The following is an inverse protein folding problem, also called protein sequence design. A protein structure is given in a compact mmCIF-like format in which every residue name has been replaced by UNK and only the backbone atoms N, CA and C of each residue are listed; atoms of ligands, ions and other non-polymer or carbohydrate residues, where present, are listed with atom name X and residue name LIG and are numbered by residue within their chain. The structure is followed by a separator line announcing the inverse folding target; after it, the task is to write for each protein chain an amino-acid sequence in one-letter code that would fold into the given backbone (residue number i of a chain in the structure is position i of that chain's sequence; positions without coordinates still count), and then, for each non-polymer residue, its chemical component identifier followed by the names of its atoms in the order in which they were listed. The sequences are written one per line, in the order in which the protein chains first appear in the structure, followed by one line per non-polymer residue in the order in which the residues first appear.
data_IF_359368160787
#
_entry.id   IF_359368160787
#
_cell.length_a   1.000
_cell.length_b   1.000
_cell.length_c   1.000
_cell.angle_alpha   90.00
_cell.angle_beta   90.00
_cell.angle_gamma   90.00
#
_symmetry.space_group_name_H-M   'P 1'
#
loop_
_entity.id
_entity.type
_entity.pdbx_description
1 polymer ?
#
# COMPACT_ATOMS: atom_id res chain seq x y z
N UNK A 1 -58.68 6.50 -26.09
CA UNK A 1 -57.66 5.81 -25.66
C UNK A 1 -56.85 4.72 -25.27
N UNK A 2 -55.76 4.70 -26.34
CA UNK A 2 -55.40 3.49 -27.09
C UNK A 2 -54.05 3.70 -27.97
N UNK A 3 -52.73 3.55 -27.97
CA UNK A 3 -51.74 4.06 -28.85
C UNK A 3 -51.06 3.01 -28.75
N UNK A 4 -50.97 1.71 -29.55
CA UNK A 4 -50.00 0.45 -30.09
C UNK A 4 -48.66 1.66 -30.53
N UNK A 5 -47.10 1.50 -30.22
CA UNK A 5 -46.14 1.51 -31.01
C UNK A 5 -45.52 0.01 -31.22
N UNK A 6 -45.38 -0.37 -32.09
CA UNK A 6 -44.15 -1.34 -32.57
C UNK A 6 -42.79 -1.43 -32.62
N UNK A 7 -42.17 -2.81 -32.01
CA UNK A 7 -40.94 -3.04 -31.89
C UNK A 7 -40.33 -3.44 -33.61
N UNK A 8 -39.48 -2.85 -33.93
CA UNK A 8 -38.39 -2.96 -34.94
C UNK A 8 -37.14 -3.42 -34.60
N UNK A 9 -36.85 -5.03 -34.70
CA UNK A 9 -35.38 -5.89 -34.84
C UNK A 9 -35.72 -5.68 -36.08
N UNK A 10 -33.64 -5.70 -36.38
CA UNK A 10 -33.49 -5.79 -37.79
C UNK A 10 -31.93 -6.34 -37.47
N UNK A 11 -31.58 -7.49 -38.12
CA UNK A 11 -30.08 -8.12 -37.99
C UNK A 11 -29.43 -7.92 -39.06
N UNK A 12 -27.87 -7.97 -38.80
CA UNK A 12 -26.77 -8.59 -39.58
C UNK A 12 -26.68 -8.14 -41.22
N UNK A 13 -25.40 -7.12 -41.37
CA UNK A 13 -24.36 -7.32 -42.56
C UNK A 13 -23.50 -6.80 -42.78
N UNK A 14 -22.73 -7.66 -42.19
CA UNK A 14 -21.08 -7.30 -42.99
C UNK A 14 -19.91 -6.55 -42.36
N UNK A 15 -18.65 -5.99 -42.92
CA UNK A 15 -18.22 -5.70 -41.79
C UNK A 15 -17.29 -4.32 -42.67
N UNK A 16 -17.36 -2.88 -42.22
CA UNK A 16 -16.38 -1.60 -42.80
C UNK A 16 -15.16 -1.17 -42.23
N UNK A 17 -14.13 -1.27 -42.78
CA UNK A 17 -13.21 -1.06 -43.24
C UNK A 17 -13.20 0.62 -43.18
N UNK A 18 -13.06 1.59 -42.37
CA UNK A 18 -12.73 2.99 -43.16
C UNK A 18 -11.26 3.49 -43.10
N UNK A 19 -10.96 4.37 -44.24
CA UNK A 19 -9.45 4.61 -44.93
C UNK A 19 -9.95 5.77 -44.42
N UNK A 20 -8.79 6.16 -43.83
CA UNK A 20 -8.56 7.91 -43.99
C UNK A 20 -7.85 8.72 -45.19
N UNK A 21 -8.93 9.11 -45.37
CA UNK A 21 -8.54 10.60 -46.41
C UNK A 21 -7.46 11.53 -46.51
N UNK A 22 -6.63 11.34 -47.87
CA UNK A 22 -5.76 12.94 -48.20
C UNK A 22 -6.84 13.88 -49.10
N UNK A 23 -6.37 14.50 -49.38
CA UNK A 23 -5.44 15.44 -50.90
C UNK A 23 -4.75 16.24 -51.10
N UNK A 24 -4.17 15.94 -52.05
CA UNK A 24 -2.67 16.59 -52.95
C UNK A 24 -2.96 16.58 -54.34
N UNK A 25 -2.77 18.15 -54.53
CA UNK A 25 -2.67 18.27 -55.98
C UNK A 25 -1.67 19.39 -56.74
N UNK A 26 -1.22 19.18 -57.99
CA UNK A 26 -0.14 19.81 -58.64
C UNK A 26 1.08 19.49 -58.90
N UNK A 27 1.26 18.09 -59.77
CA UNK A 27 2.04 17.93 -60.91
C UNK A 27 3.26 18.86 -61.44
N UNK A 28 4.36 19.14 -62.16
CA UNK A 28 5.18 18.01 -62.43
C UNK A 28 6.66 17.96 -63.23
N UNK A 29 7.70 16.92 -63.24
CA UNK A 29 8.66 16.86 -63.91
C UNK A 29 10.02 17.39 -63.81
N UNK A 30 11.30 16.55 -64.32
CA UNK A 30 12.41 16.64 -64.31
C UNK A 30 13.53 15.52 -64.22
N UNK A 31 14.11 14.72 -65.58
CA UNK A 31 14.90 13.51 -65.38
C UNK A 31 16.59 14.28 -64.92
N UNK A 32 17.06 13.16 -64.49
CA UNK A 32 18.38 12.78 -64.25
C UNK A 32 19.91 13.51 -64.27
N UNK A 33 21.31 13.17 -64.20
CA UNK A 33 21.61 11.99 -63.47
C UNK A 33 22.54 12.33 -61.89
N UNK A 34 23.38 10.98 -61.54
CA UNK A 34 24.12 10.87 -60.61
C UNK A 34 25.65 11.52 -60.43
N UNK A 35 25.90 12.04 -59.50
CA UNK A 35 27.07 12.56 -59.00
C UNK A 35 27.52 12.23 -57.86
N UNK A 36 28.76 11.43 -57.02
CA UNK A 36 29.76 11.64 -56.11
C UNK A 36 29.13 12.26 -54.96
N UNK A 37 29.78 10.89 -54.24
CA UNK A 37 30.21 11.29 -52.13
C UNK A 37 31.40 12.57 -51.85
N UNK A 38 31.26 13.18 -51.14
CA UNK A 38 32.26 13.97 -50.76
C UNK A 38 31.37 13.53 -48.75
N UNK A 39 32.85 13.95 -47.82
CA UNK A 39 32.17 13.72 -46.58
C UNK A 39 31.39 15.05 -45.47
N UNK A 40 30.48 14.95 -45.08
CA UNK A 40 30.48 15.90 -43.84
C UNK A 40 30.77 15.79 -42.51
N UNK A 41 31.22 16.85 -42.30
CA UNK A 41 32.16 16.91 -40.69
C UNK A 41 30.85 16.84 -40.00
N UNK A 42 31.05 15.75 -38.67
CA UNK A 42 30.53 15.57 -37.61
C UNK A 42 30.40 17.53 -36.60
N UNK A 43 29.27 17.79 -36.51
CA UNK A 43 28.92 19.05 -35.90
C UNK A 43 28.16 18.07 -34.70
N UNK A 44 28.81 18.83 -33.44
CA UNK A 44 28.29 19.00 -31.97
C UNK A 44 26.78 18.08 -31.64
N UNK A 45 26.64 17.18 -30.75
CA UNK A 45 25.36 16.52 -30.35
C UNK A 45 24.96 17.69 -29.48
N UNK A 46 23.92 18.76 -29.43
CA UNK A 46 23.42 19.53 -28.86
C UNK A 46 22.72 18.72 -27.55
N UNK A 47 23.51 18.81 -26.73
CA UNK A 47 23.14 18.04 -25.43
C UNK A 47 21.58 18.06 -24.93
N UNK A 48 20.57 16.77 -25.43
CA UNK A 48 19.12 16.97 -24.42
C UNK A 48 19.35 17.60 -23.29
N UNK A 49 18.25 18.37 -22.90
CA UNK A 49 17.92 18.45 -21.15
C UNK A 49 18.18 17.86 -20.34
N UNK A 50 18.79 17.32 -19.26
CA UNK A 50 18.97 16.42 -18.72
C UNK A 50 17.46 16.39 -17.80
N UNK A 51 16.62 15.72 -18.22
CA UNK A 51 15.40 15.87 -17.32
C UNK A 51 15.70 15.52 -15.75
N UNK A 52 15.34 16.30 -15.27
CA UNK A 52 15.11 16.14 -13.65
C UNK A 52 14.76 15.13 -12.95
N UNK A 53 15.23 13.62 -12.65
CA UNK A 53 14.64 12.87 -12.28
C UNK A 53 14.14 13.38 -10.84
N UNK A 54 12.97 13.05 -10.76
CA UNK A 54 12.46 13.08 -9.70
C UNK A 54 13.10 12.20 -8.49
N UNK A 55 13.52 12.57 -7.35
CA UNK A 55 13.88 11.58 -6.32
C UNK A 55 13.09 10.47 -5.91
N UNK A 56 13.42 9.44 -6.64
CA UNK A 56 12.84 8.45 -5.56
C UNK A 56 13.27 8.02 -4.39
N UNK A 57 12.34 7.90 -3.01
CA UNK A 57 12.40 7.16 -2.56
C UNK A 57 13.38 8.29 -0.63
N UNK A 58 12.97 9.14 -0.36
CA UNK A 58 13.77 9.32 0.52
C UNK A 58 14.09 8.24 1.43
N UNK A 59 15.62 7.93 1.10
CA UNK A 59 16.09 7.23 2.18
C UNK A 59 16.22 7.72 3.63
N UNK A 60 16.14 6.89 4.38
CA UNK A 60 16.43 7.89 6.12
C UNK A 60 18.02 7.97 6.65
N UNK A 61 18.55 8.73 5.95
CA UNK A 61 19.84 9.46 6.18
C UNK A 61 20.11 10.92 5.30
N UNK A 62 19.47 11.49 6.05
CA UNK A 62 19.83 13.04 5.54
C UNK A 62 19.42 14.18 6.81
N UNK A 63 19.52 13.27 7.88
CA UNK A 63 18.27 14.51 8.58
C UNK A 63 19.31 15.70 9.44
N UNK A 64 20.47 15.14 10.00
CA UNK A 64 21.29 16.09 10.50
C UNK A 64 21.54 17.63 10.57
N UNK A 65 22.15 17.93 9.44
CA UNK A 65 22.94 19.22 8.92
C UNK A 65 22.12 19.95 7.57
N UNK A 66 21.55 19.18 6.43
CA UNK A 66 21.31 20.14 5.72
C UNK A 66 19.28 20.51 6.04
N UNK A 67 18.61 19.66 6.93
CA UNK A 67 17.43 19.78 6.95
C UNK A 67 17.50 21.13 7.79
N UNK A 68 18.44 21.58 9.01
CA UNK A 68 18.14 22.76 9.91
C UNK A 68 17.68 23.94 9.18
N UNK A 69 18.61 24.41 8.17
CA UNK A 69 17.61 25.84 7.27
C UNK A 69 16.51 25.61 6.79
N UNK A 70 16.34 24.57 6.59
CA UNK A 70 14.63 24.53 6.32
C UNK A 70 13.64 24.53 7.08
N UNK A 71 13.41 24.27 8.48
CA UNK A 71 12.64 23.88 9.30
C UNK A 71 11.82 24.70 10.06
N UNK A 72 11.89 26.16 9.72
CA UNK A 72 11.26 27.20 10.15
C UNK A 72 10.35 28.37 9.19
N UNK A 73 10.67 27.59 8.21
CA UNK A 73 9.50 28.51 7.21
C UNK A 73 7.88 27.99 6.74
N UNK A 74 7.90 26.50 6.78
CA UNK A 74 6.15 25.88 6.68
C UNK A 74 5.47 25.35 8.11
N UNK A 75 4.62 25.73 8.93
CA UNK A 75 3.82 25.44 9.35
C UNK A 75 3.22 24.35 9.11
N UNK A 76 2.94 24.34 7.92
CA UNK A 76 2.88 22.53 7.40
C UNK A 76 3.08 22.77 5.95
N UNK A 77 3.32 21.09 5.79
CA UNK A 77 4.18 20.78 4.76
C UNK A 77 2.85 19.41 4.46
N UNK A 78 2.90 19.62 2.88
CA UNK A 78 2.06 18.37 2.16
C UNK A 78 2.64 17.67 1.15
N UNK A 79 2.97 16.45 0.97
CA UNK A 79 3.69 15.34 0.68
C UNK A 79 2.58 14.67 0.32
N UNK A 80 3.08 13.78 -0.97
CA UNK A 80 1.99 12.54 -1.65
C UNK A 80 2.02 12.46 -2.94
N UNK A 81 0.80 11.33 -3.19
CA UNK A 81 0.69 11.25 -4.51
C UNK A 81 -0.51 10.98 -5.29
N UNK A 82 -1.04 11.36 -6.56
CA UNK A 82 -2.23 10.65 -6.87
C UNK A 82 -1.48 10.18 -7.78
N UNK A 83 -2.22 8.24 -7.95
CA UNK A 83 -1.91 7.01 -8.59
C UNK A 83 -3.53 6.69 -9.38
N UNK A 84 -3.23 6.44 -10.82
CA UNK A 84 -4.07 5.84 -11.14
C UNK A 84 -3.40 4.14 -12.08
N UNK A 85 -3.64 3.39 -12.13
CA UNK A 85 -3.28 2.26 -12.45
C UNK A 85 -4.22 1.05 -13.38
N UNK A 86 -4.28 1.17 -14.45
CA UNK A 86 -4.73 0.47 -15.53
C UNK A 86 -3.63 -1.31 -15.08
N UNK A 87 -4.28 -2.42 -14.84
CA UNK A 87 -3.43 -3.75 -14.95
C UNK A 87 -4.39 -4.79 -16.18
N UNK A 88 -3.73 -5.44 -16.44
CA UNK A 88 -4.35 -6.55 -17.00
C UNK A 88 -3.07 -7.83 -16.45
N UNK A 89 -3.80 -8.90 -16.02
CA UNK A 89 -3.25 -9.85 -16.12
C UNK A 89 -4.43 -10.97 -16.60
N UNK A 90 -2.93 -11.36 -17.71
CA UNK A 90 -3.56 -12.95 -18.23
C UNK A 90 -2.68 -14.27 -17.88
N UNK A 91 -4.04 -15.29 -18.11
CA UNK A 91 -3.77 -16.64 -17.17
C UNK A 91 -3.00 -16.28 -15.68
N UNK A 92 -3.52 -15.73 -14.63
CA UNK A 92 -2.81 -15.15 -13.51
C UNK A 92 -2.68 -16.12 -12.72
N UNK A 93 -3.87 -17.51 -12.33
CA UNK A 93 -3.97 -18.44 -12.20
C UNK A 93 -3.28 -19.85 -12.77
N UNK A 94 -2.63 -19.39 -14.02
CA UNK A 94 -1.36 -20.44 -14.14
C UNK A 94 -2.38 -21.71 -14.93
N UNK A 95 -3.61 -21.63 -14.89
CA UNK A 95 -4.64 -23.18 -15.18
C UNK A 95 -5.05 -23.63 -14.03
N UNK A 96 -4.56 -23.01 -13.26
CA UNK A 96 -5.15 -24.22 -11.90
C UNK A 96 -6.11 -23.99 -11.28
N UNK A 97 -7.14 -23.11 -11.90
CA UNK A 97 -8.59 -22.94 -10.97
C UNK A 97 -8.38 -22.64 -9.42
N UNK A 98 -9.05 -22.60 -8.74
CA UNK A 98 -9.42 -22.22 -6.96
C UNK A 98 -9.34 -23.41 -6.52
N UNK A 99 -9.97 -24.50 -6.95
CA UNK A 99 -9.80 -25.63 -6.55
C UNK A 99 -10.05 -26.87 -7.01
N UNK A 100 -8.90 -28.16 -6.91
CA UNK A 100 -8.35 -29.21 -7.92
C UNK A 100 -9.60 -29.95 -7.81
N UNK A 101 -9.53 -30.64 -8.36
CA UNK A 101 -10.35 -31.91 -8.94
C UNK A 101 -11.13 -32.50 -8.19
N UNK A 102 -10.61 -32.43 -7.07
CA UNK A 102 -10.92 -33.45 -5.46
C UNK A 102 -11.75 -32.46 -4.80
N UNK A 103 -11.62 -31.23 -4.71
CA UNK A 103 -12.31 -30.08 -4.44
C UNK A 103 -11.31 -29.34 -3.32
N UNK A 104 -9.58 -29.85 -3.31
CA UNK A 104 -8.49 -28.70 -2.24
C UNK A 104 -8.40 -27.68 -2.68
N UNK A 105 -8.17 -26.49 -2.29
CA UNK A 105 -7.62 -25.51 -2.64
C UNK A 105 -6.43 -25.70 -3.32
N UNK A 106 -6.50 -24.84 -4.51
CA UNK A 106 -5.09 -24.41 -4.83
C UNK A 106 -4.49 -22.92 -4.28
N UNK A 107 -3.16 -22.51 -4.95
CA UNK A 107 -2.37 -21.70 -4.79
C UNK A 107 -3.65 -19.77 -4.88
N UNK A 108 -4.04 -19.17 -4.10
CA UNK A 108 -4.65 -18.07 -4.21
C UNK A 108 -5.04 -16.90 -5.43
N UNK A 109 -4.23 -17.80 -6.74
CA UNK A 109 -4.30 -16.66 -7.66
C UNK A 109 -6.02 -16.51 -8.05
N UNK A 110 -6.58 -15.48 -7.50
CA UNK A 110 -8.02 -15.56 -8.54
C UNK A 110 -7.83 -15.75 -9.69
N UNK A 111 -9.58 -16.26 -10.24
CA UNK A 111 -9.91 -16.24 -11.40
C UNK A 111 -11.09 -15.60 -12.34
N UNK A 112 -10.96 -15.00 -13.35
CA UNK A 112 -12.15 -14.75 -13.16
C UNK A 112 -13.48 -15.40 -12.96
N UNK A 113 -14.62 -14.64 -12.68
CA UNK A 113 -15.23 -14.90 -12.02
C UNK A 113 -16.23 -16.10 -13.22
N UNK A 114 -16.36 -15.57 -14.67
CA UNK A 114 -17.01 -17.00 -15.52
C UNK A 114 -16.43 -18.22 -15.14
N UNK A 115 -15.04 -18.09 -14.84
CA UNK A 115 -14.46 -19.52 -14.63
C UNK A 115 -14.90 -20.12 -13.44
N UNK A 116 -15.61 -19.68 -12.04
CA UNK A 116 -16.11 -20.53 -11.03
C UNK A 116 -14.74 -20.52 -10.28
N UNK A 117 -14.85 -22.08 -9.75
CA UNK A 117 -13.68 -22.00 -8.61
C UNK A 117 -13.13 -23.83 -9.10
N UNK A 118 -13.52 -24.03 -10.19
CA UNK A 118 -12.80 -25.84 -10.02
C UNK A 118 -11.56 -25.68 -11.31
N UNK A 119 -10.91 -26.43 -10.92
CA UNK A 119 -10.19 -26.67 -12.09
C UNK A 119 -10.42 -27.23 -12.97
N UNK A 120 -10.10 -26.41 -15.06
CA UNK A 120 -10.25 -26.73 -15.72
C UNK A 120 -9.70 -26.00 -16.76
N UNK A 121 -9.96 -25.63 -18.43
CA UNK A 121 -9.56 -25.00 -18.90
C UNK A 121 -10.96 -23.51 -19.15
N UNK A 122 -10.53 -22.61 -18.86
CA UNK A 122 -11.38 -21.52 -18.72
C UNK A 122 -11.17 -20.75 -19.46
N UNK A 123 -11.79 -20.46 -20.72
CA UNK A 123 -12.01 -19.59 -22.00
C UNK A 123 -11.71 -17.88 -21.54
N UNK A 124 -11.96 -17.74 -20.54
CA UNK A 124 -11.60 -16.19 -20.06
C UNK A 124 -10.49 -16.58 -19.19
N UNK A 125 -9.46 -15.57 -19.99
CA UNK A 125 -8.08 -15.45 -19.09
C UNK A 125 -7.65 -14.50 -18.55
N UNK A 126 -8.34 -13.25 -18.89
CA UNK A 126 -7.88 -12.23 -18.20
C UNK A 126 -8.73 -11.53 -17.17
N UNK A 127 -8.01 -11.19 -16.50
CA UNK A 127 -8.41 -9.83 -15.17
C UNK A 127 -7.75 -8.40 -15.24
N UNK A 128 -8.63 -7.53 -15.74
CA UNK A 128 -8.07 -6.06 -16.17
C UNK A 128 -9.02 -5.28 -15.13
N UNK A 129 -8.47 -4.39 -14.65
CA UNK A 129 -8.77 -3.29 -14.08
C UNK A 129 -8.27 -1.84 -13.75
N UNK A 130 -8.68 -0.80 -13.53
CA UNK A 130 -7.99 0.05 -13.42
C UNK A 130 -8.54 0.37 -11.97
N UNK A 131 -7.51 0.94 -11.33
CA UNK A 131 -7.24 1.63 -9.56
C UNK A 131 -6.56 2.91 -9.63
N UNK A 132 -7.39 3.39 -8.57
CA UNK A 132 -6.34 4.84 -8.17
C UNK A 132 -6.66 4.55 -6.76
N UNK A 133 -5.72 5.70 -6.33
CA UNK A 133 -5.08 5.92 -4.83
C UNK A 133 -4.91 7.55 -5.32
N UNK A 134 -5.49 8.39 -3.34
CA UNK A 134 -4.54 9.53 -3.43
C UNK A 134 -4.11 9.22 -2.08
N UNK A 135 -2.37 9.32 -2.22
CA UNK A 135 -1.85 9.16 -0.58
C UNK A 135 -1.39 10.80 -0.38
N UNK A 136 -1.62 11.43 0.94
CA UNK A 136 -1.54 12.08 1.40
C UNK A 136 -0.19 12.28 3.00
N UNK A 137 0.72 12.88 2.90
CA UNK A 137 1.39 12.67 4.09
C UNK A 137 1.66 14.29 4.44
N UNK A 138 0.78 14.79 5.16
CA UNK A 138 0.78 16.21 5.73
C UNK A 138 1.58 16.32 7.07
N UNK A 139 2.94 17.07 6.95
CA UNK A 139 3.60 17.37 8.27
C UNK A 139 3.41 18.61 8.53
N UNK A 140 2.61 18.29 10.12
CA UNK A 140 2.28 19.82 10.78
C UNK A 140 3.88 19.56 11.72
N UNK A 141 3.91 21.59 11.48
CA UNK A 141 5.56 21.74 12.05
C UNK A 141 5.09 21.94 13.38
N UNK A 142 5.01 21.65 14.52
CA UNK A 142 4.65 22.70 15.90
C UNK A 142 5.45 23.64 16.30
N UNK A 143 6.75 23.09 16.47
CA UNK A 143 7.70 24.24 16.30
C UNK A 143 9.69 23.37 16.31
N UNK A 144 10.40 24.61 16.23
CA UNK A 144 11.84 23.85 15.54
C UNK A 144 12.04 22.63 15.74
N UNK A 145 11.84 22.01 16.91
CA UNK A 145 11.93 20.47 17.98
C UNK A 145 10.38 19.49 17.40
N UNK A 146 9.25 20.00 17.51
CA UNK A 146 8.18 18.97 17.42
C UNK A 146 7.53 19.18 16.24
N UNK A 147 7.17 17.97 15.14
CA UNK A 147 6.46 17.81 14.44
C UNK A 147 5.60 16.53 13.98
N UNK A 148 4.68 16.73 13.71
CA UNK A 148 3.89 15.49 13.59
C UNK A 148 3.09 15.27 12.05
N UNK A 149 3.56 13.87 11.98
CA UNK A 149 3.80 13.56 10.28
C UNK A 149 2.17 12.75 10.81
N UNK A 150 1.65 12.24 9.58
CA UNK A 150 0.42 11.80 9.12
C UNK A 150 0.17 10.79 7.54
N UNK A 151 -0.29 9.64 7.53
CA UNK A 151 -0.48 9.67 6.40
C UNK A 151 -2.03 8.71 6.01
N UNK A 152 -2.67 9.31 5.55
CA UNK A 152 -3.89 9.42 5.03
C UNK A 152 -4.22 8.82 3.28
N UNK A 153 -4.87 7.97 3.24
CA UNK A 153 -5.03 7.21 2.28
C UNK A 153 -6.28 7.65 1.71
N UNK A 154 -6.99 8.09 0.41
CA UNK A 154 -8.19 8.59 0.05
C UNK A 154 -8.70 7.95 -1.47
N UNK A 155 -9.33 6.81 -1.31
CA UNK A 155 -9.67 5.85 -1.72
C UNK A 155 -8.73 4.96 -2.82
N UNK A 156 -8.59 4.25 -1.58
CA UNK A 156 -7.44 3.38 -1.56
C UNK A 156 -7.44 2.40 -3.03
N UNK A 157 -6.99 1.81 -3.55
CA UNK A 157 -6.87 1.11 -4.64
C UNK A 157 -8.54 0.75 -5.13
N UNK A 158 -9.79 1.91 -5.01
CA UNK A 158 -10.65 1.78 -5.79
C UNK A 158 -10.61 1.58 -7.04
N UNK A 159 -11.69 0.83 -7.61
CA UNK A 159 -11.42 0.24 -8.98
C UNK A 159 -12.28 1.55 -10.00
N UNK A 160 -12.19 1.51 -10.98
CA UNK A 160 -13.17 2.21 -11.82
C UNK A 160 -14.19 1.35 -11.86
N UNK A 161 -15.42 2.51 -11.84
CA UNK A 161 -16.61 2.06 -12.28
C UNK A 161 -17.04 0.82 -11.47
N UNK A 162 -16.17 0.82 -9.68
CA UNK A 162 -17.32 0.29 -8.60
C UNK A 162 -17.99 1.10 -8.23
N UNK A 163 -18.73 0.29 -7.17
CA UNK A 163 -20.20 0.84 -6.66
C UNK A 163 -20.94 1.71 -7.47
N UNK A 164 -21.57 1.20 -8.60
CA UNK A 164 -22.84 1.70 -9.43
C UNK A 164 -23.88 2.05 -8.75
N UNK A 165 -24.38 3.27 -8.72
CA UNK A 165 -25.91 3.43 -7.88
C UNK A 165 -27.13 2.80 -8.86
N UNK A 166 -26.63 0.81 -8.62
CA UNK A 166 -27.39 -0.13 -9.20
C UNK A 166 -28.26 -0.60 -8.45
N UNK A 167 -29.05 -1.33 -8.36
CA UNK A 167 -30.22 -2.33 -7.80
C UNK A 167 -29.35 -3.79 -7.73
N UNK A 168 -28.80 -4.21 -9.00
CA UNK A 168 -28.01 -5.07 -9.05
C UNK A 168 -26.63 -4.92 -8.72
N UNK A 169 -25.88 -4.12 -8.28
CA UNK A 169 -24.61 -3.97 -7.33
C UNK A 169 -24.08 -4.72 -6.30
N UNK A 170 -23.50 -5.97 -6.99
CA UNK A 170 -22.47 -6.84 -6.08
C UNK A 170 -22.30 -6.31 -4.93
N UNK A 171 -22.04 -4.69 -5.02
CA UNK A 171 -21.97 -4.05 -3.51
C UNK A 171 -22.47 -3.24 -3.09
N UNK A 172 -23.84 -3.20 -3.06
CA UNK A 172 -24.95 -3.03 -2.75
C UNK A 172 -26.22 -3.52 -1.99
N UNK A 173 -26.18 -4.40 -1.22
CA UNK A 173 -27.64 -5.57 -0.76
C UNK A 173 -28.51 -4.78 -0.22
N UNK A 174 -28.43 -3.26 0.21
CA UNK A 174 -29.46 -2.37 0.36
C UNK A 174 -30.32 -1.46 -0.28
N UNK A 175 -31.16 -1.38 -0.44
CA UNK A 175 -31.98 -0.73 -1.83
C UNK A 175 -32.38 0.18 -1.48
N UNK A 176 -31.24 1.27 -1.73
CA UNK A 176 -32.01 2.92 -1.60
C UNK A 176 -33.08 3.36 -2.70
N UNK A 177 -33.89 4.01 -2.49
CA UNK A 177 -35.16 4.34 -3.58
C UNK A 177 -34.51 5.39 -4.55
N UNK A 178 -34.43 5.33 -5.60
CA UNK A 178 -33.57 6.20 -7.01
C UNK A 178 -32.39 5.21 -7.13
N UNK A 179 -32.51 4.13 -7.38
CA UNK A 179 -31.60 3.67 -8.13
C UNK A 179 -31.70 3.15 -9.17
N UNK A 180 -30.45 3.13 -10.47
CA UNK A 180 -30.85 2.42 -11.30
C UNK A 180 -30.98 0.98 -11.24
N UNK A 181 -31.63 0.59 -12.16
CA UNK A 181 -32.28 -1.21 -12.48
C UNK A 181 -31.65 -1.84 -12.85
N UNK A 182 -30.54 -1.66 -13.50
CA UNK A 182 -29.61 -2.11 -14.10
C UNK A 182 -28.06 -1.99 -14.02
N UNK A 183 -26.71 -2.25 -13.87
CA UNK A 183 -25.48 -1.09 -13.99
C UNK A 183 -25.65 -0.63 -15.11
N UNK A 184 -25.77 -0.99 -15.74
CA UNK A 184 -26.15 -0.02 -17.65
C UNK A 184 -26.68 1.18 -17.07
N UNK A 185 -27.58 0.99 -16.69
CA UNK A 185 -28.91 2.46 -16.36
C UNK A 185 -28.29 3.57 -15.41
N UNK A 186 -26.93 2.98 -14.67
CA UNK A 186 -26.61 3.65 -13.36
C UNK A 186 -25.98 5.20 -14.04
N UNK A 187 -26.18 5.86 -13.69
CA UNK A 187 -25.12 7.12 -14.00
C UNK A 187 -24.43 8.09 -12.74
N UNK A 188 -24.38 7.02 -11.68
CA UNK A 188 -23.30 7.71 -10.75
C UNK A 188 -22.56 6.25 -9.75
N UNK A 189 -21.39 7.10 -8.92
CA UNK A 189 -20.82 5.90 -8.45
C UNK A 189 -21.21 6.18 -6.94
N UNK A 190 -20.99 5.52 -5.93
CA UNK A 190 -21.29 5.81 -3.90
C UNK A 190 -20.09 5.73 -3.51
N UNK A 191 -19.76 6.42 -2.73
CA UNK A 191 -18.41 6.70 -2.02
C UNK A 191 -17.88 5.10 -1.41
N UNK A 192 -17.00 4.73 -1.53
CA UNK A 192 -16.47 2.62 -0.56
C UNK A 192 -16.66 3.66 0.48
N UNK A 193 -17.76 2.82 1.02
CA UNK A 193 -17.88 2.05 2.64
C UNK A 193 -17.76 1.12 3.79
N UNK A 194 -16.95 0.95 4.12
CA UNK A 194 -17.06 -0.55 4.97
C UNK A 194 -17.94 -1.44 5.35
N UNK A 195 -18.59 -2.49 4.82
CA UNK A 195 -19.36 -3.21 5.29
C UNK A 195 -20.99 -3.19 4.50
N UNK A 196 -20.57 -1.64 4.16
CA UNK A 196 -21.68 -1.57 2.72
C UNK A 196 -21.43 -2.16 1.50
N UNK A 197 -20.63 -1.61 0.95
CA UNK A 197 -19.84 -1.60 -0.41
C UNK A 197 -18.73 -2.12 -0.88
N UNK A 198 -17.87 -1.97 0.52
CA UNK A 198 -16.62 -2.55 0.38
C UNK A 198 -16.39 -3.44 1.37
N UNK A 199 -14.92 -3.80 2.05
CA UNK A 199 -14.33 -4.01 2.68
C UNK A 199 -13.38 -2.47 3.78
N UNK A 200 -13.44 -1.71 2.82
CA UNK A 200 -12.45 -0.36 3.21
C UNK A 200 -13.10 0.50 3.22
N UNK A 201 -12.89 1.31 3.66
CA UNK A 201 -13.94 3.17 3.60
C UNK A 201 -12.99 3.48 3.06
N UNK A 202 -13.72 4.92 1.90
CA UNK A 202 -13.25 6.10 0.91
C UNK A 202 -11.82 6.41 1.66
N UNK A 203 -12.04 6.88 3.30
CA UNK A 203 -10.59 7.64 3.80
C UNK A 203 -10.20 7.07 5.04
N UNK A 204 -9.03 6.45 4.62
CA UNK A 204 -8.15 5.35 5.58
C UNK A 204 -6.95 6.83 6.22
N UNK A 205 -7.21 7.01 7.53
CA UNK A 205 -5.76 6.99 8.09
C UNK A 205 -4.94 5.92 8.58
N UNK A 206 -3.91 5.90 8.16
CA UNK A 206 -2.94 4.57 8.10
C UNK A 206 -1.97 4.58 9.54
N UNK A 207 -1.16 5.95 9.26
CA UNK A 207 -0.29 6.24 10.12
C UNK A 207 -0.39 7.75 10.89
N UNK A 208 0.44 7.85 12.23
CA UNK A 208 0.04 9.17 12.95
C UNK A 208 1.23 8.72 13.61
N UNK A 209 2.04 9.85 13.74
CA UNK A 209 2.71 9.84 15.19
C UNK A 209 4.13 11.18 15.26
N UNK A 210 4.58 11.40 16.02
CA UNK A 210 4.93 12.73 16.46
C UNK A 210 6.72 12.44 16.64
N UNK A 211 7.03 13.15 16.22
CA UNK A 211 8.98 13.54 16.65
C UNK A 211 8.95 14.88 17.48
N UNK A 212 10.06 14.36 18.06
CA UNK A 212 10.78 15.36 19.53
C UNK A 212 12.19 15.69 19.40
N UNK A 213 12.90 16.44 18.03
CA UNK A 213 13.95 16.09 18.14
C UNK A 213 14.99 17.12 19.32
N UNK A 214 16.04 16.86 19.93
CA UNK A 214 16.92 17.08 20.87
C UNK A 214 17.93 17.02 20.08
N UNK A 215 19.36 18.15 21.07
CA UNK A 215 20.74 18.02 20.84
C UNK A 215 21.14 16.18 21.17
N UNK A 216 20.22 15.99 22.03
CA UNK A 216 20.65 13.75 22.23
C UNK A 216 20.54 13.01 21.49
N UNK A 217 19.56 13.72 20.28
CA UNK A 217 18.78 12.06 19.57
C UNK A 217 17.08 12.86 19.23
N UNK A 218 16.64 12.02 18.79
CA UNK A 218 14.90 12.53 18.27
C UNK A 218 14.35 11.36 18.79
N UNK A 219 13.39 11.09 19.60
CA UNK A 219 12.27 10.86 20.31
C UNK A 219 11.18 10.63 19.24
N UNK A 220 10.58 9.33 18.75
CA UNK A 220 9.34 9.44 17.96
C UNK A 220 8.34 8.22 18.54
N UNK A 221 7.23 8.77 18.24
CA UNK A 221 6.37 8.24 19.48
C UNK A 221 4.76 8.05 18.20
N UNK A 222 4.37 7.06 18.24
CA UNK A 222 2.78 6.41 17.67
C UNK A 222 2.68 5.67 16.58
N UNK A 223 1.89 5.35 15.38
CA UNK A 223 1.66 4.45 14.68
C UNK A 223 2.29 5.47 13.40
N UNK A 224 3.85 3.94 12.91
CA UNK A 224 4.70 5.15 12.20
C UNK A 224 4.77 3.82 11.18
N UNK A 225 5.66 4.07 10.08
CA UNK A 225 6.06 3.44 9.23
C UNK A 225 7.35 2.65 9.54
N UNK A 226 7.97 1.42 9.28
CA UNK A 226 9.11 0.68 9.85
C UNK A 226 9.70 0.13 8.53
N UNK A 227 11.10 0.19 8.74
CA UNK A 227 11.53 0.05 7.15
C UNK A 227 13.05 -0.25 8.16
N UNK A 228 13.76 -1.11 7.27
CA UNK A 228 15.26 -1.32 7.52
C UNK A 228 15.81 -2.17 6.53
N UNK A 229 17.00 -1.78 6.26
CA UNK A 229 17.88 -2.46 5.07
C UNK A 229 16.97 -2.02 3.97
N UNK A 230 17.08 -2.83 2.64
CA UNK A 230 16.40 -2.95 1.48
C UNK A 230 14.88 -3.26 1.40
N UNK A 231 14.12 -3.56 2.55
CA UNK A 231 12.88 -3.73 3.27
C UNK A 231 12.64 -5.27 2.65
N UNK A 232 13.57 -6.16 3.05
CA UNK A 232 12.84 -7.11 2.65
C UNK A 232 12.11 -8.02 3.73
N UNK A 233 12.17 -8.09 5.12
CA UNK A 233 11.50 -8.21 6.13
C UNK A 233 10.76 -7.03 6.71
N UNK A 234 11.09 -5.74 6.70
CA UNK A 234 10.39 -4.68 7.42
C UNK A 234 10.49 -3.76 6.06
N UNK A 235 9.46 -3.33 5.60
CA UNK A 235 9.30 -2.35 4.61
C UNK A 235 8.11 -1.17 4.64
N UNK A 236 9.01 -0.01 4.57
CA UNK A 236 7.24 1.02 4.87
C UNK A 236 6.70 0.78 4.36
N UNK A 237 6.46 0.72 2.82
CA UNK A 237 5.50 0.30 2.07
C UNK A 237 5.59 1.99 1.12
N UNK A 238 6.26 2.80 0.86
CA UNK A 238 6.41 4.40 0.61
C UNK A 238 6.37 4.26 -1.29
N UNK A 239 6.65 3.07 -1.40
CA UNK A 239 6.75 3.25 -2.94
C UNK A 239 5.55 3.40 -4.10
N UNK A 240 5.63 3.83 -5.18
CA UNK A 240 3.71 4.22 -5.30
C UNK A 240 3.11 3.24 -5.72
N UNK A 241 3.87 2.20 -6.03
CA UNK A 241 3.18 0.57 -6.50
C UNK A 241 2.74 -0.34 -5.41
N UNK A 242 3.34 0.29 -4.27
CA UNK A 242 3.10 -0.60 -2.90
C UNK A 242 1.80 -0.76 -2.21
N UNK A 243 1.01 -1.76 -2.02
CA UNK A 243 0.08 -1.86 -1.51
C UNK A 243 -0.26 -2.13 -0.31
N UNK A 244 1.16 -2.18 0.84
CA UNK A 244 1.15 -2.43 2.06
C UNK A 244 2.52 -1.44 2.31
N UNK A 245 2.36 -1.75 3.71
CA UNK A 245 3.27 -1.61 4.51
C UNK A 245 4.09 -2.26 6.07
N UNK A 246 5.09 -2.58 6.79
CA UNK A 246 5.30 -2.36 7.79
C UNK A 246 4.71 -0.87 8.62
N UNK A 247 3.83 -1.48 9.55
CA UNK A 247 3.82 -0.55 10.32
C UNK A 247 3.88 -0.67 11.59
N UNK A 248 3.97 0.03 12.28
CA UNK A 248 3.98 -0.50 13.87
C UNK A 248 3.80 0.79 14.97
N UNK A 249 3.06 0.59 15.84
CA UNK A 249 2.68 1.59 16.88
C UNK A 249 4.08 1.35 18.40
N UNK A 250 4.84 2.34 17.93
CA UNK A 250 6.11 2.45 18.76
C UNK A 250 6.49 3.49 19.55
N UNK A 251 7.05 3.58 20.42
CA UNK A 251 8.11 4.78 21.19
C UNK A 251 9.52 4.16 20.71
N UNK A 252 10.50 5.34 20.22
CA UNK A 252 11.89 5.30 19.92
C UNK A 252 12.50 5.96 20.36
N UNK A 253 13.97 6.05 20.46
CA UNK A 253 14.70 6.81 20.36
C UNK A 253 16.00 6.51 19.28
N UNK A 254 15.92 8.22 18.81
CA UNK A 254 17.31 7.88 17.99
C UNK A 254 18.04 8.59 18.49
N UNK A 255 19.74 8.35 18.59
CA UNK A 255 21.26 8.66 18.92
C UNK A 255 22.25 8.45 17.75
N UNK A 256 23.24 9.85 17.77
CA UNK A 256 24.08 9.51 16.89
C UNK A 256 25.43 9.21 17.97
N UNK A 257 26.12 7.51 17.52
CA UNK A 257 27.16 7.59 18.14
C UNK A 257 28.49 7.28 17.63
N UNK A 258 29.65 8.49 17.79
CA UNK A 258 30.51 8.20 16.65
C UNK A 258 30.57 7.74 15.46
N UNK A 259 29.69 8.23 14.55
CA UNK A 259 29.35 8.37 13.31
C UNK A 259 28.10 7.03 13.00
N UNK A 260 28.02 5.82 14.09
CA UNK A 260 27.40 5.30 13.88
C UNK A 260 25.23 5.83 13.98
N UNK A 261 24.52 6.04 13.55
CA UNK A 261 22.85 5.87 14.11
C UNK A 261 22.91 5.10 15.41
N UNK A 262 22.21 4.83 16.48
CA UNK A 262 21.94 3.67 17.16
C UNK A 262 20.43 4.02 17.27
N UNK A 263 19.53 3.24 17.32
CA UNK A 263 17.81 3.47 17.04
C UNK A 263 17.68 1.90 18.67
N UNK A 264 16.56 2.59 19.09
CA UNK A 264 16.28 1.29 20.45
C UNK A 264 15.23 2.08 20.44
N UNK A 265 14.13 1.07 20.56
CA UNK A 265 12.67 1.12 20.66
C UNK A 265 12.12 0.11 21.34
N UNK A 266 10.81 0.78 21.50
CA UNK A 266 9.89 -0.31 22.36
C UNK A 266 8.68 0.00 21.90
N UNK A 267 8.18 -1.41 21.31
CA UNK A 267 7.10 -1.61 19.98
C UNK A 267 5.91 -2.36 21.12
N UNK A 268 5.02 -1.48 20.36
CA UNK A 268 3.32 -2.70 20.62
C UNK A 268 2.67 -2.87 19.60
N UNK A 269 3.04 -4.56 19.66
CA UNK A 269 2.66 -5.21 18.54
C UNK A 269 0.82 -5.48 18.74
N UNK A 270 0.23 -6.86 18.27
CA UNK A 270 -0.84 -6.65 18.47
C UNK A 270 -1.45 -7.14 20.08
N UNK A 271 -2.55 -6.48 20.08
CA UNK A 271 -3.31 -6.56 21.27
C UNK A 271 -4.67 -7.45 21.03
N UNK A 272 -5.12 -7.95 22.01
CA UNK A 272 -6.10 -8.88 21.83
C UNK A 272 -7.35 -7.89 22.04
N UNK A 273 -8.87 -8.31 22.49
CA UNK A 273 -9.98 -8.03 22.16
C UNK A 273 -9.89 -6.24 23.58
N UNK A 274 -10.31 -5.33 22.65
CA UNK A 274 -10.59 -4.23 23.10
C UNK A 274 -12.24 -3.77 23.29
N UNK A 275 -12.67 -3.03 24.74
CA UNK A 275 -13.67 -2.82 24.84
C UNK A 275 -14.61 -2.34 23.88
N UNK A 276 -14.37 -1.59 22.80
CA UNK A 276 -14.98 -1.63 21.82
C UNK A 276 -15.60 -2.58 21.12
N UNK A 277 -14.87 -4.03 21.10
CA UNK A 277 -15.32 -5.70 20.36
C UNK A 277 -16.50 -5.44 21.17
N UNK A 278 -16.60 -4.93 22.23
CA UNK A 278 -17.99 -5.65 23.12
C UNK A 278 -19.55 -5.34 22.67
N UNK A 279 -20.41 -5.70 22.84
CA UNK A 279 -21.54 -5.29 22.81
C UNK A 279 -21.98 -4.06 23.57
N UNK A 280 -21.23 -4.00 24.76
CA UNK A 280 -21.42 -2.66 25.77
C UNK A 280 -20.73 -1.61 25.16
N UNK A 281 -19.25 -1.73 24.63
CA UNK A 281 -18.71 -1.01 23.93
C UNK A 281 -18.88 -0.18 22.51
N UNK A 282 -19.62 -1.32 21.80
CA UNK A 282 -20.34 -0.80 20.41
C UNK A 282 -21.65 0.27 20.83
N UNK A 283 -22.35 -0.20 22.15
CA UNK A 283 -23.39 0.60 22.14
C UNK A 283 -22.58 2.28 23.15
N UNK A 284 -21.91 2.72 23.42
CA UNK A 284 -20.72 3.72 23.52
C UNK A 284 -19.74 3.81 22.44
N UNK A 285 -20.03 4.37 21.67
CA UNK A 285 -19.03 4.54 20.23
C UNK A 285 -17.63 5.73 21.36
N UNK A 286 -18.29 6.60 22.03
CA UNK A 286 -17.86 7.81 22.36
C UNK A 286 -16.51 7.22 24.09
N UNK A 287 -16.42 5.62 24.54
CA UNK A 287 -16.30 5.22 25.85
C UNK A 287 -14.95 5.08 25.14
N UNK A 288 -13.79 4.84 26.69
CA UNK A 288 -12.41 4.55 26.62
C UNK A 288 -11.93 3.48 26.38
N UNK A 289 -11.17 3.12 24.86
CA UNK A 289 -10.39 2.26 24.34
C UNK A 289 -9.54 1.84 25.47
N UNK A 290 -10.56 0.59 25.90
CA UNK A 290 -9.77 -0.12 27.20
C UNK A 290 -9.40 -1.51 26.69
N UNK A 291 -8.31 -1.80 26.95
CA UNK A 291 -7.87 -3.29 26.35
C UNK A 291 -8.53 -4.08 27.36
N UNK A 292 -8.87 -5.75 27.05
CA UNK A 292 -9.54 -6.62 27.70
C UNK A 292 -8.79 -7.72 28.88
N UNK A 293 -7.73 -7.59 28.07
CA UNK A 293 -6.18 -8.19 29.08
C UNK A 293 -4.78 -7.44 28.77
N UNK A 294 -4.25 -8.16 29.71
CA UNK A 294 -2.38 -7.53 29.84
C UNK A 294 -1.63 -8.33 29.46
N UNK A 295 -2.03 -9.89 29.29
CA UNK A 295 -1.25 -11.18 29.02
C UNK A 295 -1.35 -11.44 27.33
N UNK A 296 -1.90 -10.85 26.69
CA UNK A 296 -2.17 -11.19 24.92
C UNK A 296 -1.63 -10.28 24.13
N UNK A 297 -1.31 -9.29 25.01
CA UNK A 297 -0.51 -8.30 24.28
C UNK A 297 1.11 -8.73 23.40
N UNK A 298 1.03 -8.74 22.60
CA UNK A 298 2.49 -8.92 21.86
C UNK A 298 3.74 -7.61 22.56
N UNK A 299 4.52 -7.59 23.20
CA UNK A 299 5.66 -6.48 23.27
C UNK A 299 7.11 -7.02 22.94
N UNK A 300 7.55 -5.97 21.95
CA UNK A 300 8.77 -6.04 21.11
C UNK A 300 9.88 -5.08 21.62
N UNK A 301 10.98 -5.24 21.76
CA UNK A 301 12.39 -4.37 22.12
C UNK A 301 13.11 -4.49 20.59
N UNK A 302 13.47 -3.16 20.01
CA UNK A 302 14.03 -3.41 18.88
C UNK A 302 15.31 -2.79 19.33
N UNK A 303 16.79 -3.15 18.73
CA UNK A 303 18.01 -2.39 18.90
C UNK A 303 18.44 -2.28 17.49
N UNK A 304 18.66 -1.31 16.68
CA UNK A 304 19.36 -1.36 15.40
C UNK A 304 20.64 -0.41 15.63
N UNK A 305 21.48 -0.64 15.06
CA UNK A 305 22.75 0.28 14.76
C UNK A 305 22.97 0.03 13.31
N UNK A 306 23.55 1.60 12.80
CA UNK A 306 23.49 1.98 11.17
C UNK A 306 24.99 2.57 10.99
N UNK A 307 25.46 2.44 9.88
CA UNK A 307 26.49 3.33 9.19
C UNK A 307 25.77 3.69 7.87
N UNK A 308 25.24 4.62 7.96
CA UNK A 308 24.45 5.76 6.34
C UNK A 308 24.71 6.43 6.01
N UNK A 309 26.31 6.16 5.33
CA UNK A 309 26.54 7.96 4.12
C UNK A 309 25.19 8.36 3.10
N UNK A 310 25.01 9.90 3.79
CA UNK A 310 24.24 10.16 2.44
C UNK A 310 24.78 9.79 0.89
N UNK A 311 23.80 9.63 -0.12
CA UNK A 311 23.72 8.86 -0.96
C UNK A 311 24.71 9.92 -1.96
N UNK A 312 24.86 10.97 -2.28
CA UNK A 312 25.56 11.94 -3.22
C UNK A 312 27.16 11.38 -2.55
N UNK A 313 27.42 11.80 -1.08
CA UNK A 313 28.59 11.29 -0.67
C UNK A 313 29.31 10.10 -0.82
N UNK A 314 28.46 8.80 -0.62
CA UNK A 314 28.51 7.68 -0.90
C UNK A 314 28.86 7.30 -2.37
N UNK A 315 28.00 7.90 -3.11
CA UNK A 315 28.69 8.04 -5.20
C UNK A 315 30.18 8.66 -5.39
N UNK A 316 30.06 9.70 -4.77
CA UNK A 316 31.57 10.47 -4.44
C UNK A 316 32.56 9.73 -4.23
N UNK A 317 32.56 9.13 -2.92
CA UNK A 317 33.60 8.17 -2.43
C UNK A 317 33.85 6.61 -3.42
N UNK A 318 33.11 6.33 -3.87
CA UNK A 318 32.75 4.84 -4.71
C UNK A 318 33.61 5.58 -6.35
N UNK A 319 33.66 7.14 -6.25
CA UNK A 319 34.23 7.27 -8.00
C UNK A 319 35.58 7.78 -7.72
N UNK A 320 36.15 8.32 -6.70
CA UNK A 320 36.87 8.96 -6.28
C UNK A 320 37.90 7.48 -5.87
N UNK A 321 37.70 6.53 -6.38
CA UNK A 321 38.60 5.13 -5.91
C UNK A 321 38.66 4.72 -4.45
N UNK A 322 37.51 5.71 -3.88
CA UNK A 322 37.96 5.00 -2.31
C UNK A 322 36.34 3.99 -1.97
N UNK A 323 36.97 3.10 -1.50
CA UNK A 323 35.65 2.00 -0.61
C UNK A 323 35.17 2.90 0.25
N UNK A 324 33.49 2.72 -0.47
CA UNK A 324 32.42 3.11 0.44
C UNK A 324 31.73 2.02 1.28
N UNK A 325 30.96 2.04 2.51
CA UNK A 325 30.47 1.09 2.29
C UNK A 325 29.40 1.77 3.50
N UNK A 326 28.06 1.22 3.25
CA UNK A 326 26.87 1.50 4.19
C UNK A 326 26.61 0.03 5.11
N UNK A 327 26.33 -0.30 6.43
CA UNK A 327 25.88 -1.38 6.73
C UNK A 327 24.55 -0.91 8.21
N UNK A 328 23.78 -1.91 8.14
CA UNK A 328 23.30 -2.02 9.24
C UNK A 328 22.74 -3.48 9.99
N UNK A 329 22.51 -3.19 10.67
CA UNK A 329 22.57 -4.87 12.10
C UNK A 329 21.30 -4.23 12.97
N UNK A 330 20.39 -5.08 12.87
CA UNK A 330 19.00 -5.08 13.93
C UNK A 330 19.14 -6.37 14.25
N UNK A 331 18.00 -6.42 15.95
CA UNK A 331 17.77 -7.25 16.52
C UNK A 331 16.35 -6.54 16.93
N UNK A 332 15.32 -7.88 16.51
CA UNK A 332 14.12 -7.40 17.44
C UNK A 332 13.82 -8.90 18.22
N UNK A 333 13.47 -8.73 19.92
CA UNK A 333 12.74 -9.55 20.97
C UNK A 333 12.06 -8.96 20.91
N UNK A 334 11.34 -10.22 20.76
CA UNK A 334 9.63 -10.14 21.03
C UNK A 334 9.00 -11.41 21.41
N UNK A 335 7.91 -10.82 22.68
CA UNK A 335 7.39 -11.94 23.89
C UNK A 335 6.05 -11.89 23.23
N UNK A 336 5.04 -12.91 23.92
CA UNK A 336 3.90 -12.62 24.50
C UNK A 336 3.53 -14.13 24.96
N UNK A 337 2.30 -13.97 25.55
CA UNK A 337 2.24 -14.74 27.02
C UNK A 337 1.01 -16.09 26.19
N UNK A 338 -0.22 -15.14 25.95
CA UNK A 338 -1.40 -15.64 25.65
C UNK A 338 -1.64 -14.96 23.92
N UNK A 339 -2.54 -16.18 23.53
CA UNK A 339 -2.72 -15.75 21.66
C UNK A 339 -4.58 -15.82 22.03
N UNK A 340 -5.00 -14.54 21.46
CA UNK A 340 -6.75 -15.12 20.85
C UNK A 340 -7.32 -15.47 20.34
N UNK A 341 -7.78 -16.31 20.30
CA UNK A 341 -8.36 -16.95 19.23
C UNK A 341 -9.93 -16.67 18.86
N UNK A 342 -10.15 -16.77 17.65
CA UNK A 342 -12.28 -16.58 17.41
C UNK A 342 -12.75 -17.91 18.18
N UNK A 343 -13.93 -17.61 18.84
CA UNK A 343 -14.50 -18.63 19.00
C UNK A 343 -15.17 -19.58 18.14
N UNK A 344 -15.10 -20.58 18.09
CA UNK A 344 -14.84 -21.65 17.43
C UNK A 344 -17.23 -21.57 17.15
N UNK A 345 -17.36 -21.81 15.92
CA UNK A 345 -18.95 -22.51 15.24
C UNK A 345 -19.82 -22.90 16.11
N UNK A 346 -19.42 -23.40 17.40
CA UNK A 346 -20.01 -24.15 18.44
C UNK A 346 -20.35 -22.90 19.43
N UNK A 347 -20.19 -21.79 19.35
CA UNK A 347 -20.38 -20.93 20.38
C UNK A 347 -20.69 -19.46 18.92
N UNK A 348 -21.40 -20.07 17.72
CA UNK A 348 -21.67 -18.83 16.81
C UNK A 348 -23.42 -18.72 16.95
N UNK A 349 -24.35 -19.78 17.65
CA UNK A 349 -25.20 -19.44 17.90
C UNK A 349 -25.87 -18.24 18.92
N UNK A 350 -24.62 -17.59 20.01
CA UNK A 350 -24.66 -16.93 20.67
C UNK A 350 -24.19 -15.76 20.44
N UNK A 351 -22.78 -16.05 19.31
CA UNK A 351 -22.55 -14.57 18.74
C UNK A 351 -23.39 -13.69 17.96
N UNK A 352 -23.83 -12.85 18.79
CA UNK A 352 -24.46 -10.97 18.56
C UNK A 352 -24.74 -11.18 16.77
N UNK A 353 -25.56 -11.29 16.57
CA UNK A 353 -25.71 -10.98 14.79
C UNK A 353 -25.06 -9.64 14.02
N UNK A 354 -24.11 -8.99 14.82
CA UNK A 354 -23.27 -8.13 14.66
C UNK A 354 -21.57 -8.18 14.75
N UNK A 355 -21.24 -9.91 15.48
CA UNK A 355 -19.95 -10.04 15.52
C UNK A 355 -19.17 -9.60 16.82
N UNK A 356 -19.87 -8.73 17.65
CA UNK A 356 -19.25 -8.59 19.37
C UNK A 356 -19.76 -9.77 19.86
N UNK A 357 -18.05 -9.32 20.78
CA UNK A 357 -17.97 -9.79 22.08
C UNK A 357 -20.05 -9.83 23.08
N UNK A 358 -20.34 -10.54 23.15
CA UNK A 358 -21.19 -10.91 24.67
C UNK A 358 -21.37 -11.15 25.48
N UNK A 359 -21.47 -10.08 26.46
CA UNK A 359 -21.63 -10.32 27.79
C UNK A 359 -21.12 -11.77 28.32
N UNK A 360 -22.51 -12.87 27.61
CA UNK A 360 -22.41 -14.30 28.13
C UNK A 360 -20.96 -14.65 27.50
N UNK A 361 -20.40 -14.38 26.22
CA UNK A 361 -18.94 -14.92 26.37
C UNK A 361 -18.23 -14.24 26.86
N UNK A 362 -18.26 -13.60 27.43
CA UNK A 362 -17.34 -12.60 29.00
C UNK A 362 -17.17 -13.49 29.82
N UNK A 363 -18.33 -13.48 30.37
CA UNK A 363 -18.83 -14.37 31.50
C UNK A 363 -18.82 -15.81 31.30
N UNK A 364 -18.74 -16.50 30.04
CA UNK A 364 -18.06 -17.89 30.02
C UNK A 364 -16.85 -18.57 29.50
N UNK A 365 -15.91 -17.59 29.72
CA UNK A 365 -14.36 -17.17 29.10
C UNK A 365 -13.94 -18.22 30.37
N UNK A 366 -14.24 -19.78 29.74
CA UNK A 366 -13.17 -20.48 30.68
C UNK A 366 -11.62 -20.65 30.05
N UNK A 367 -10.99 -20.71 30.50
CA UNK A 367 -9.24 -20.29 30.20
C UNK A 367 -8.64 -21.21 28.91
N UNK A 368 -9.75 -21.20 28.04
CA UNK A 368 -9.37 -22.63 27.34
C UNK A 368 -10.55 -21.71 25.63
N UNK A 369 -10.86 -21.32 25.51
CA UNK A 369 -12.31 -20.35 24.94
C UNK A 369 -12.25 -19.20 24.11
N UNK A 370 -11.63 -17.90 24.48
CA UNK A 370 -10.85 -17.24 24.40
C UNK A 370 -9.01 -17.06 24.09
N UNK A 371 -8.50 -17.28 24.92
CA UNK A 371 -7.40 -16.91 25.04
C UNK A 371 -6.65 -18.84 25.04
N UNK A 372 -5.25 -18.50 24.81
CA UNK A 372 -4.54 -19.65 25.19
C UNK A 372 -3.18 -19.37 25.57
N UNK A 373 -2.67 -19.99 26.76
CA UNK A 373 -0.82 -19.60 26.95
C UNK A 373 -0.34 -20.38 26.00
N UNK A 374 0.42 -19.19 25.37
CA UNK A 374 1.43 -19.72 24.41
C UNK A 374 3.51 -19.46 24.89
N UNK A 375 3.70 -18.83 25.76
CA UNK A 375 4.61 -17.94 26.60
C UNK A 375 5.59 -18.23 25.27
N UNK A 376 5.44 -17.23 24.44
CA UNK A 376 6.27 -17.45 23.22
C UNK A 376 7.35 -15.88 23.48
N UNK A 377 8.53 -16.71 22.91
CA UNK A 377 9.41 -15.27 22.25
C UNK A 377 10.42 -16.03 21.08
N UNK A 378 10.92 -14.97 20.50
CA UNK A 378 11.05 -14.54 19.44
C UNK A 378 12.23 -13.71 19.10
N UNK A 379 13.30 -14.02 18.23
CA UNK A 379 14.45 -13.20 18.11
C UNK A 379 14.56 -13.05 16.95
N UNK A 380 14.65 -11.98 15.84
CA UNK A 380 14.73 -11.54 14.47
C UNK A 380 15.58 -11.04 14.30
N UNK A 381 16.83 -11.70 13.75
CA UNK A 381 17.98 -10.67 13.83
C UNK A 381 18.04 -10.55 11.71
N UNK A 382 18.78 -9.10 11.78
CA UNK A 382 18.57 -8.48 10.31
C UNK A 382 19.95 -7.83 10.26
N UNK A 383 20.52 -8.11 8.86
CA UNK A 383 21.83 -7.27 8.01
C UNK A 383 21.88 -6.84 7.32
N UNK A 384 22.31 -5.64 6.66
CA UNK A 384 22.34 -5.81 5.38
C UNK A 384 23.59 -4.74 5.55
N UNK A 385 23.96 -4.79 4.02
CA UNK A 385 25.43 -4.14 3.70
C UNK A 385 25.28 -3.94 1.81
N UNK A 386 26.22 -2.60 1.87
CA UNK A 386 25.96 -2.11 0.32
C UNK A 386 27.84 -1.68 0.61
N UNK A 387 28.41 -2.21 -0.35
CA UNK A 387 29.69 -1.74 -0.53
C UNK A 387 29.84 -1.37 -2.05
N UNK A 388 30.49 -0.13 -2.38
CA UNK A 388 30.76 0.26 -3.74
C UNK A 388 32.29 1.12 -3.68
N UNK A 389 32.69 0.40 -5.09
CA UNK A 389 34.17 0.89 -5.54
C UNK A 389 34.26 1.26 -7.11
N UNK A 390 34.64 2.38 -7.60
CA UNK A 390 34.33 2.41 -8.91
C UNK A 390 33.34 1.77 -9.39
N UNK A 391 33.47 1.30 -10.37
CA UNK A 391 31.94 0.83 -11.08
C UNK A 391 31.28 -0.18 -10.71
N UNK A 392 32.28 -1.23 -9.15
CA UNK A 392 31.36 -2.56 -8.74
C UNK A 392 30.85 -2.16 -7.37
N UNK A 393 29.20 -2.15 -7.49
CA UNK A 393 28.59 -2.32 -6.00
C UNK A 393 28.12 -3.76 -5.72
N UNK A 394 28.42 -3.97 -4.89
CA UNK A 394 27.89 -5.14 -3.80
C UNK A 394 26.58 -4.66 -2.95
N UNK A 395 25.13 -5.41 -3.03
CA UNK A 395 24.47 -4.99 -1.80
C UNK A 395 23.77 -6.40 -1.44
N UNK A 396 23.77 -6.32 -0.04
CA UNK A 396 23.39 -7.44 0.82
C UNK A 396 22.32 -7.35 1.18
#
# INVERSE_FOLDING_TARGET
MTSTVFAALLGDAGPLRAQMGMPGGMSPGGMAPPAQQQPKEEGPAEAAPEEEGKPEGEAVAETSARHEKRRRTQVIELDGYFRVRPELLHNFNLGLGYLDEAGNGNPPFPTPLECGTKVGGCAQKNLGQTSMRLRLEPTINISDQVRVMTQIDVFDNVIFGSNPDSLVSASQPDQRSNMAQAGILSNSQVSPESGQNTFTSAVRPKRAWAEIDSQLGSLRFGRMPWHFGRGMYFNRGDCPNCEGGTTVDRLMFITQLYGHQLALSWDFGPSGYAWGMTDAGRGDPNGSPLDLSQNDEVVQFTGALTLLDDERRFRERALSGEVAVNYGVQLVYRTQNNEVYKLSSQAQDSQSKNGALSREDLANNTESSLTQHIGAWLLIPSAWFKLSWKALTLEF
#
